data_IF_314990113832
#
_entry.id   IF_314990113832
#
_cell.length_a   1.000
_cell.length_b   1.000
_cell.length_c   1.000
_cell.angle_alpha   90.00
_cell.angle_beta   90.00
_cell.angle_gamma   90.00
#
_symmetry.space_group_name_H-M   'P 1'
#
loop_
_entity.id
_entity.type
_entity.pdbx_description
1 polymer ?
#
# COMPACT_ATOMS: atom_id res chain seq x y z
N UNK A 1 -8.59 -2.64 -6.14
CA UNK A 1 -9.31 -1.29 -5.73
C UNK A 1 -9.87 -0.89 -6.19
N UNK A 2 -10.54 0.35 -5.49
CA UNK A 2 -11.90 1.20 -6.34
C UNK A 2 -11.06 2.58 -6.29
N UNK A 3 -11.36 3.27 -7.19
CA UNK A 3 -10.86 4.84 -6.86
C UNK A 3 -11.64 5.49 -6.50
N UNK A 4 -11.14 6.53 -5.78
CA UNK A 4 -11.40 7.54 -4.98
C UNK A 4 -11.21 8.55 -5.01
N UNK A 5 -11.82 9.81 -4.53
CA UNK A 5 -11.94 11.22 -5.34
C UNK A 5 -10.03 11.36 -4.59
N UNK A 6 -9.98 12.21 -5.80
CA UNK A 6 -8.23 12.65 -5.79
C UNK A 6 -8.17 13.39 -4.74
N UNK A 7 -7.17 13.21 -3.50
CA UNK A 7 -6.65 14.75 -2.54
C UNK A 7 -7.65 14.42 -1.27
N UNK A 8 -8.84 13.60 -1.34
CA UNK A 8 -9.31 13.23 0.02
C UNK A 8 -8.28 12.40 1.08
N UNK A 9 -7.36 11.81 1.04
CA UNK A 9 -6.79 11.05 1.58
C UNK A 9 -7.99 9.76 2.48
N UNK A 10 -8.70 9.67 1.83
CA UNK A 10 -9.37 8.58 2.02
C UNK A 10 -9.51 6.97 2.08
N UNK A 11 -9.50 6.22 2.87
CA UNK A 11 -9.31 4.92 3.12
C UNK A 11 -10.81 3.93 3.28
N UNK A 12 -10.98 3.68 2.46
CA UNK A 12 -12.39 2.87 2.83
C UNK A 12 -12.77 1.22 2.42
N UNK A 13 -12.94 0.64 3.92
CA UNK A 13 -13.10 -0.93 3.82
C UNK A 13 -14.36 -1.05 3.70
N UNK A 14 -14.84 -1.81 2.14
CA UNK A 14 -16.30 -1.44 2.17
C UNK A 14 -16.79 -3.16 2.67
N UNK A 15 -18.16 -3.63 2.90
CA UNK A 15 -18.81 -4.96 2.58
C UNK A 15 -18.39 -5.73 4.00
N UNK A 16 -17.96 -6.80 3.46
CA UNK A 16 -17.30 -8.17 4.32
C UNK A 16 -15.96 -7.39 4.75
N UNK A 17 -15.27 -6.66 4.22
CA UNK A 17 -13.79 -6.10 4.93
C UNK A 17 -13.73 -5.40 6.26
N UNK A 18 -15.30 -4.24 6.35
CA UNK A 18 -15.58 -3.81 7.62
C UNK A 18 -16.17 -3.96 8.80
N UNK A 19 -16.53 -5.59 8.64
CA UNK A 19 -16.54 -6.37 9.50
C UNK A 19 -15.31 -6.43 10.20
N UNK A 20 -13.91 -6.64 10.25
CA UNK A 20 -12.67 -6.90 10.64
C UNK A 20 -11.73 -5.70 10.52
N UNK A 21 -12.20 -3.85 10.38
CA UNK A 21 -11.27 -3.23 10.57
C UNK A 21 -12.50 -2.13 10.76
N UNK A 22 -11.75 -1.44 11.96
CA UNK A 22 -12.65 -0.03 12.45
C UNK A 22 -12.31 0.94 11.62
N UNK A 23 -12.71 2.50 11.66
CA UNK A 23 -12.00 3.55 11.84
C UNK A 23 -10.99 4.35 13.02
N UNK A 24 -10.09 4.47 12.28
CA UNK A 24 -8.76 4.95 13.02
C UNK A 24 -7.39 3.31 12.83
N UNK A 25 -8.29 2.55 12.65
CA UNK A 25 -6.99 1.33 12.71
C UNK A 25 -5.77 2.04 11.41
N UNK A 26 -4.67 1.74 12.15
CA UNK A 26 -3.59 1.50 10.80
C UNK A 26 -3.54 0.04 10.00
N UNK A 27 -3.52 0.28 9.13
CA UNK A 27 -3.42 -0.45 7.80
C UNK A 27 -2.80 0.09 6.66
N UNK A 28 -1.84 -1.41 6.49
CA UNK A 28 -0.97 -2.21 5.23
C UNK A 28 -2.11 -2.29 3.85
N UNK A 29 -2.14 -1.65 2.99
CA UNK A 29 -2.63 -1.47 1.32
C UNK A 29 -1.17 -2.76 0.65
N UNK A 30 -1.65 -3.33 -0.02
CA UNK A 30 -0.79 -4.06 -0.42
C UNK A 30 -1.05 -4.76 -2.27
N UNK A 31 -0.20 -4.59 -3.14
CA UNK A 31 -0.50 -5.68 -4.62
C UNK A 31 0.56 -6.50 -4.85
N UNK A 32 0.14 -7.09 -5.73
CA UNK A 32 1.24 -8.28 -6.34
C UNK A 32 0.99 -8.63 -7.40
N UNK A 33 2.22 -8.56 -8.00
CA UNK A 33 2.36 -8.83 -9.54
C UNK A 33 3.22 -10.35 -9.32
N UNK A 34 2.99 -11.46 -10.49
CA UNK A 34 3.51 -12.35 -11.34
C UNK A 34 4.86 -11.93 -11.52
N UNK A 35 5.93 -12.26 -11.50
CA UNK A 35 7.11 -12.16 -12.13
C UNK A 35 7.92 -13.42 -12.56
N UNK A 36 8.56 -13.34 -13.68
CA UNK A 36 9.41 -14.25 -14.13
C UNK A 36 10.77 -14.15 -13.14
N UNK A 37 11.57 -15.37 -12.56
CA UNK A 37 12.33 -15.32 -12.29
C UNK A 37 13.38 -14.10 -12.43
N UNK A 38 13.67 -14.51 -13.64
CA UNK A 38 14.93 -13.23 -14.59
C UNK A 38 14.36 -11.86 -14.30
N UNK A 39 13.55 -11.51 -13.39
CA UNK A 39 12.94 -10.19 -13.58
C UNK A 39 13.06 -9.38 -11.92
N UNK A 40 13.23 -10.36 -11.45
CA UNK A 40 13.09 -10.40 -9.67
C UNK A 40 14.26 -9.50 -9.57
N UNK A 41 15.67 -9.70 -9.79
CA UNK A 41 17.07 -9.03 -9.33
C UNK A 41 16.67 -7.29 -9.45
N UNK A 42 15.83 -6.98 -10.44
CA UNK A 42 15.59 -5.69 -11.32
C UNK A 42 14.22 -5.48 -10.61
N UNK A 43 13.80 -5.47 -10.04
CA UNK A 43 11.63 -5.13 -10.04
C UNK A 43 12.60 -4.43 -8.64
N UNK A 44 11.50 -3.08 -8.39
CA UNK A 44 11.96 -2.31 -7.29
C UNK A 44 9.96 -1.96 -7.35
N UNK A 45 9.56 -2.86 -5.62
CA UNK A 45 8.41 -2.10 -5.48
C UNK A 45 8.30 -1.12 -4.88
N UNK A 46 7.26 -0.32 -5.64
CA UNK A 46 7.00 1.21 -4.98
C UNK A 46 6.22 1.14 -3.59
N UNK A 47 7.16 2.00 -3.23
CA UNK A 47 6.84 1.97 -1.13
C UNK A 47 6.34 3.33 -1.09
N UNK A 48 4.84 3.73 -0.50
CA UNK A 48 4.88 4.74 -0.26
C UNK A 48 3.93 4.57 1.17
N UNK A 49 4.70 5.99 1.78
CA UNK A 49 4.65 6.19 3.12
C UNK A 49 3.69 7.37 3.18
N UNK A 50 2.64 7.05 4.11
CA UNK A 50 1.41 8.47 4.54
C UNK A 50 1.71 8.95 5.47
N UNK A 51 1.23 10.33 6.29
CA UNK A 51 1.29 10.94 7.81
C UNK A 51 0.29 10.92 7.82
N UNK A 52 -0.54 10.88 9.28
CA UNK A 52 -1.96 10.78 9.80
C UNK A 52 -3.29 11.30 8.97
N UNK A 53 -3.02 12.37 8.17
CA UNK A 53 -4.03 12.30 7.46
C UNK A 53 -3.95 11.90 5.90
N UNK A 54 -4.00 10.52 5.88
CA UNK A 54 -2.95 9.87 4.74
C UNK A 54 -2.39 10.45 3.13
N UNK A 55 -1.61 12.11 3.40
CA UNK A 55 -0.77 12.47 2.91
C UNK A 55 0.53 11.83 2.44
N UNK A 56 0.72 11.58 1.59
CA UNK A 56 2.16 11.28 0.86
C UNK A 56 2.83 12.14 1.93
N UNK A 57 3.71 11.55 2.32
CA UNK A 57 4.81 11.82 3.03
C UNK A 57 6.41 11.63 2.76
N UNK A 58 6.41 10.17 1.91
CA UNK A 58 7.62 10.20 1.64
C UNK A 58 7.50 8.70 0.09
N UNK A 59 8.05 8.74 -0.64
CA UNK A 59 7.84 7.53 -1.70
C UNK A 59 9.40 7.06 -1.58
N UNK A 60 9.09 5.97 -2.07
CA UNK A 60 10.42 5.01 -2.32
C UNK A 60 10.52 3.57 -2.68
N UNK A 61 11.44 3.54 -4.05
CA UNK A 61 11.38 2.45 -4.52
C UNK A 61 12.42 1.00 -3.62
N UNK A 62 11.87 -0.12 -3.58
CA UNK A 62 12.27 -0.97 -2.65
C UNK A 62 13.07 -1.66 -3.45
N UNK A 63 13.78 -2.51 -2.59
CA UNK A 63 15.08 -3.83 -2.60
C UNK A 63 13.88 -4.75 -1.87
N UNK A 64 14.41 -5.90 -2.82
CA UNK A 64 13.56 -7.00 -2.34
C UNK A 64 14.56 -7.71 -1.18
N UNK A 65 15.62 -7.20 -0.65
CA UNK A 65 16.55 -7.47 0.82
C UNK A 65 15.89 -6.67 2.10
N UNK A 66 15.06 -5.67 1.58
CA UNK A 66 14.62 -4.53 2.52
C UNK A 66 13.59 -4.79 3.22
N UNK A 67 12.71 -5.85 2.91
CA UNK A 67 11.63 -5.83 3.76
C UNK A 67 11.70 -6.78 4.89
N UNK A 68 12.28 -6.76 6.24
CA UNK A 68 11.91 -7.00 6.85
C UNK A 68 11.11 -6.10 7.86
N UNK A 69 9.79 -6.84 8.24
CA UNK A 69 8.72 -5.96 9.13
C UNK A 69 9.47 -6.25 10.73
#
# INVERSE_FOLDING_TARGET
AIEGTRGEGEVILNGAAARLVNSGDIVIIISYKQLAESELDSYRPRLIFVDGDNRIARTSDGVLETLSV
#
